data_IF_649510454295
#
_entry.id   IF_649510454295
#
_cell.length_a   1.000
_cell.length_b   1.000
_cell.length_c   1.000
_cell.angle_alpha   90.00
_cell.angle_beta   90.00
_cell.angle_gamma   90.00
#
_symmetry.space_group_name_H-M   'P 1'
#
loop_
_entity.id
_entity.type
_entity.pdbx_description
1 polymer ?
#
# COMPACT_ATOMS: atom_id res chain seq x y z
N UNK A 1 -4.44 -7.47 2.54
CA UNK A 1 -2.97 -7.57 2.74
C UNK A 1 -2.73 -6.29 3.46
N UNK A 2 -2.11 -5.51 5.06
CA UNK A 2 -1.97 -4.15 5.78
C UNK A 2 -0.38 -4.23 5.89
N UNK A 3 0.07 -2.85 5.86
CA UNK A 3 1.31 -3.26 5.53
C UNK A 3 1.27 -1.56 6.32
N UNK A 4 2.43 -0.84 6.92
CA UNK A 4 2.92 -0.43 7.76
C UNK A 4 4.07 0.75 6.82
N UNK A 5 3.92 1.65 6.58
CA UNK A 5 4.42 2.83 5.66
C UNK A 5 4.72 4.32 6.23
N UNK A 6 5.88 4.86 5.82
CA UNK A 6 5.87 6.15 6.34
C UNK A 6 5.53 7.58 5.19
N UNK A 7 5.16 8.63 5.59
CA UNK A 7 5.83 9.38 4.32
C UNK A 7 6.53 11.14 5.05
N UNK A 8 7.22 11.09 4.20
CA UNK A 8 8.23 12.20 4.96
C UNK A 8 8.04 13.57 3.77
N UNK A 9 7.91 14.27 4.48
CA UNK A 9 8.01 15.66 3.79
C UNK A 9 8.62 16.13 3.81
N UNK A 10 9.40 17.04 2.65
CA UNK A 10 10.65 17.72 2.17
C UNK A 10 11.12 18.99 3.49
N UNK A 11 10.43 18.91 4.45
CA UNK A 11 10.98 19.63 5.84
C UNK A 11 11.37 18.41 6.73
N UNK A 12 11.28 17.23 6.55
CA UNK A 12 10.97 16.07 7.49
C UNK A 12 10.63 15.98 8.36
N UNK A 13 9.49 16.59 8.39
CA UNK A 13 7.88 15.78 9.12
C UNK A 13 7.68 14.66 8.58
N UNK A 14 7.35 13.38 9.45
CA UNK A 14 7.41 12.25 9.52
C UNK A 14 5.65 11.75 9.59
N UNK A 15 5.08 11.08 8.50
CA UNK A 15 4.03 10.75 8.68
C UNK A 15 3.69 9.27 9.25
N UNK A 16 3.18 8.46 9.89
CA UNK A 16 3.46 7.10 10.31
C UNK A 16 1.98 6.49 9.61
N UNK A 17 1.54 5.52 8.97
CA UNK A 17 0.59 5.50 8.21
C UNK A 17 0.20 3.72 8.37
N UNK A 18 -0.87 3.24 7.97
CA UNK A 18 -1.56 2.02 7.51
C UNK A 18 -2.09 1.53 6.13
N UNK A 19 -2.16 0.96 5.35
CA UNK A 19 -2.34 0.52 4.07
C UNK A 19 -3.29 -0.35 4.08
N UNK A 20 -4.18 -0.99 3.85
CA UNK A 20 -4.67 -2.05 3.39
C UNK A 20 -4.95 -2.62 2.37
N UNK A 21 -4.70 -3.18 1.54
CA UNK A 21 -5.12 -3.70 -0.31
C UNK A 21 -5.71 -5.16 -0.27
N UNK A 22 -7.16 -4.99 -1.21
CA UNK A 22 -7.27 -6.15 -1.59
C UNK A 22 -6.62 -7.20 -2.41
N UNK A 23 -6.23 -8.57 -1.55
CA UNK A 23 -5.64 -9.53 -1.80
C UNK A 23 -6.13 -10.21 -3.14
N UNK A 24 -6.12 -10.33 -4.44
CA UNK A 24 -7.43 -11.21 -5.45
C UNK A 24 -5.90 -11.99 -5.92
N UNK A 25 -6.48 -13.24 -5.84
CA UNK A 25 -5.89 -14.17 -6.91
C UNK A 25 -6.05 -14.04 -8.24
N UNK A 26 -4.91 -13.86 -9.35
CA UNK A 26 -4.88 -13.33 -10.64
C UNK A 26 -3.77 -14.09 -11.42
N UNK A 27 -4.15 -14.49 -12.31
CA UNK A 27 -2.78 -14.78 -13.32
C UNK A 27 -1.63 -16.08 -12.74
N UNK A 28 -2.27 -17.17 -11.57
CA UNK A 28 -1.62 -17.31 -11.00
C UNK A 28 -0.49 -16.75 -10.01
N UNK A 29 -1.16 -15.86 -9.39
CA UNK A 29 0.02 -15.26 -8.34
C UNK A 29 -0.83 -14.44 -7.61
N UNK A 30 -0.78 -13.66 -6.94
CA UNK A 30 -1.46 -12.37 -6.05
C UNK A 30 -1.39 -10.83 -6.69
N UNK A 31 -2.28 -10.69 -7.08
CA UNK A 31 -2.79 -9.19 -7.03
C UNK A 31 -3.12 -8.14 -6.24
N UNK A 32 -2.14 -7.47 -5.71
CA UNK A 32 -2.91 -6.03 -4.17
C UNK A 32 -3.20 -5.32 -4.93
N UNK A 33 -4.50 -5.00 -4.77
CA UNK A 33 -5.07 -3.82 -5.67
C UNK A 33 -6.10 -3.09 -4.24
N UNK A 34 -6.55 -1.45 -4.80
CA UNK A 34 -7.98 -0.80 -4.15
C UNK A 34 -6.99 -0.30 -3.07
N UNK A 35 -5.88 0.05 -2.73
CA UNK A 35 -5.48 0.37 -1.17
C UNK A 35 -6.05 1.20 -0.80
N UNK A 36 -6.80 1.41 0.72
CA UNK A 36 -7.38 2.07 1.66
C UNK A 36 -6.17 2.63 2.55
N UNK A 37 -5.46 3.56 3.22
CA UNK A 37 -4.69 3.84 3.94
C UNK A 37 -5.16 5.22 5.03
N UNK A 38 -4.83 5.12 5.98
CA UNK A 38 -4.69 5.79 7.23
C UNK A 38 -3.39 5.99 7.82
N UNK A 39 -4.16 7.41 8.42
CA UNK A 39 -3.01 7.77 9.55
C UNK A 39 -2.74 7.18 11.13
N UNK A 40 -2.04 6.60 11.38
CA UNK A 40 -1.64 5.91 12.63
C UNK A 40 -2.19 6.50 13.26
N UNK A 41 -2.25 8.27 13.68
CA UNK A 41 -2.88 8.63 14.91
C UNK A 41 -4.62 9.36 14.65
N UNK A 42 -4.90 8.55 13.17
CA UNK A 42 -6.52 8.60 12.96
C UNK A 42 -6.44 9.82 12.14
N UNK A 43 -5.52 11.11 12.47
CA UNK A 43 -5.61 12.20 11.56
C UNK A 43 -6.19 12.42 10.19
N UNK A 44 -6.54 11.99 9.52
CA UNK A 44 -6.47 11.63 8.23
C UNK A 44 -6.55 10.10 7.37
N UNK A 45 -7.14 9.76 6.55
CA UNK A 45 -7.35 8.51 5.81
C UNK A 45 -7.38 8.66 3.95
N UNK A 46 -7.51 8.29 3.03
CA UNK A 46 -7.39 8.50 1.69
C UNK A 46 -7.04 6.51 1.04
N UNK A 47 -7.38 6.67 -0.36
CA UNK A 47 -6.87 5.71 -0.85
C UNK A 47 -5.52 5.70 -1.80
N UNK A 48 -5.16 4.83 -2.69
CA UNK A 48 -3.57 5.03 -3.16
C UNK A 48 -3.94 4.02 -4.45
N UNK A 49 -4.02 4.02 -5.73
CA UNK A 49 -3.82 3.67 -6.99
C UNK A 49 -2.79 3.08 -7.43
N UNK A 50 -1.96 2.73 -6.18
CA UNK A 50 -0.85 1.70 -6.43
C UNK A 50 -1.41 -0.14 -6.53
N UNK A 51 -1.09 -0.58 -7.35
CA UNK A 51 -1.07 -2.02 -7.47
C UNK A 51 0.27 -2.73 -7.39
N UNK A 52 0.27 -4.07 -6.52
CA UNK A 52 1.25 -4.68 -6.62
C UNK A 52 1.21 -6.12 -6.81
N UNK A 53 1.75 -7.27 -7.98
CA UNK A 53 1.36 -8.07 -7.92
C UNK A 53 2.49 -8.97 -7.65
N UNK A 54 2.46 -10.43 -7.47
CA UNK A 54 3.36 -11.05 -6.62
C UNK A 54 3.14 -12.48 -7.22
N UNK A 55 4.58 -13.13 -7.59
CA UNK A 55 4.16 -14.48 -8.39
C UNK A 55 5.57 -14.80 -8.20
N UNK A 56 5.97 -16.21 -7.42
CA UNK A 56 6.71 -17.14 -7.96
C UNK A 56 8.29 -15.83 -7.00
N UNK A 57 7.89 -15.45 -5.94
CA UNK A 57 9.21 -14.92 -5.07
C UNK A 57 9.41 -13.52 -5.98
N UNK A 58 8.77 -13.17 -7.52
CA UNK A 58 9.19 -11.78 -7.77
C UNK A 58 7.85 -10.98 -7.82
N UNK A 59 8.15 -9.47 -7.35
CA UNK A 59 7.05 -8.46 -7.00
C UNK A 59 7.34 -7.56 -8.15
N UNK A 60 6.12 -7.25 -8.77
CA UNK A 60 6.14 -5.61 -9.58
C UNK A 60 4.48 -4.99 -8.86
N UNK A 61 5.30 -3.59 -9.03
CA UNK A 61 4.37 -2.63 -8.87
C UNK A 61 4.33 -1.24 -9.92
N UNK A 62 3.00 -1.26 -9.81
CA UNK A 62 2.87 -0.08 -11.14
C UNK A 62 3.79 1.03 -10.49
N UNK A 63 3.86 1.87 -11.73
CA UNK A 63 4.39 3.00 -11.82
C UNK A 63 3.68 4.10 -10.69
#
# INVERSE_FOLDING_TARGET
MRHQFRAIEPGGKTYHNIVEFDAVESHGGILCTNGAWRAADGSSSGTTPLRVFMKNGVVRRSP
#
